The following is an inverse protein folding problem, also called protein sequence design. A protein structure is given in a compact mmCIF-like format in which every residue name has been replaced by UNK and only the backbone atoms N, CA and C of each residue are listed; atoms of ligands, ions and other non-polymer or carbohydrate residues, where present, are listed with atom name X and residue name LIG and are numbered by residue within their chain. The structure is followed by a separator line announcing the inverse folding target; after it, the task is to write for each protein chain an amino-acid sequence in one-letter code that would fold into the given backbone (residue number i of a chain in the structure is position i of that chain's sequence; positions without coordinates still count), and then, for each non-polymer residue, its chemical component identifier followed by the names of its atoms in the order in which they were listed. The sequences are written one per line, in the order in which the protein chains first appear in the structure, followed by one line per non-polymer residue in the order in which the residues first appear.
data_IF_726136982447
#
_entry.id   IF_726136982447
#
_cell.length_a   1.000
_cell.length_b   1.000
_cell.length_c   1.000
_cell.angle_alpha   90.00
_cell.angle_beta   90.00
_cell.angle_gamma   90.00
#
_symmetry.space_group_name_H-M   'P 1'
#
loop_
_entity.id
_entity.type
_entity.pdbx_description
1 polymer ?
#
# COMPACT_ATOMS: atom_id res chain seq x y z
N UNK A 1 -20.67 6.48 -53.92
CA UNK A 1 -20.65 5.35 -53.39
C UNK A 1 -18.89 5.14 -53.03
N UNK A 2 -18.93 4.96 -51.95
CA UNK A 2 -17.45 4.73 -51.35
C UNK A 2 -17.22 3.78 -51.08
N UNK A 3 -16.76 2.67 -52.38
CA UNK A 3 -16.26 1.53 -51.99
C UNK A 3 -14.98 1.20 -51.55
N UNK A 4 -14.91 1.39 -49.86
CA UNK A 4 -13.73 0.88 -49.54
C UNK A 4 -13.75 -0.66 -49.76
N UNK A 5 -12.17 -0.49 -50.92
CA UNK A 5 -11.60 -2.13 -50.51
C UNK A 5 -11.69 -3.51 -49.41
N UNK A 6 -12.22 -4.46 -49.68
CA UNK A 6 -12.18 -5.50 -48.25
C UNK A 6 -10.91 -4.85 -47.88
N UNK A 7 -10.02 -5.05 -48.22
CA UNK A 7 -8.31 -4.75 -47.73
C UNK A 7 -8.23 -3.59 -46.92
N UNK A 8 -9.13 -2.55 -47.01
CA UNK A 8 -9.30 -1.89 -46.03
C UNK A 8 -9.74 -1.58 -44.72
N UNK A 9 -10.94 -2.56 -44.59
CA UNK A 9 -11.43 -2.86 -44.02
C UNK A 9 -10.37 -4.02 -42.97
N UNK A 10 -10.20 -4.78 -43.60
CA UNK A 10 -8.88 -6.24 -42.83
C UNK A 10 -7.69 -4.71 -42.00
N UNK A 11 -7.30 -4.28 -42.60
CA UNK A 11 -5.96 -3.32 -42.03
C UNK A 11 -6.68 -2.65 -40.98
N UNK A 12 -7.95 -2.04 -41.19
CA UNK A 12 -8.71 -1.11 -39.64
C UNK A 12 -8.99 -2.34 -38.96
N UNK A 13 -9.81 -3.28 -39.06
CA UNK A 13 -9.81 -4.52 -38.56
C UNK A 13 -8.73 -5.15 -37.44
N UNK A 14 -7.76 -4.99 -38.25
CA UNK A 14 -6.03 -5.49 -37.21
C UNK A 14 -5.67 -4.46 -36.36
N UNK A 15 -5.86 -2.71 -36.93
CA UNK A 15 -5.14 -2.19 -36.11
C UNK A 15 -6.12 -1.74 -34.77
N UNK A 16 -7.48 -2.13 -35.28
CA UNK A 16 -8.41 -2.37 -33.68
C UNK A 16 -8.07 -3.58 -32.77
N UNK A 17 -7.79 -4.64 -33.09
CA UNK A 17 -7.46 -5.27 -32.65
C UNK A 17 -5.77 -5.47 -31.81
N UNK A 18 -4.92 -5.31 -32.38
CA UNK A 18 -3.95 -4.86 -31.91
C UNK A 18 -4.03 -3.53 -30.60
N UNK A 19 -4.54 -3.08 -31.08
CA UNK A 19 -4.80 -2.00 -30.08
C UNK A 19 -5.37 -2.53 -28.75
N UNK A 20 -6.38 -3.27 -29.04
CA UNK A 20 -7.15 -3.65 -27.67
C UNK A 20 -5.95 -4.87 -27.40
N UNK A 21 -5.37 -5.45 -28.09
CA UNK A 21 -3.98 -6.46 -27.01
C UNK A 21 -3.21 -5.61 -26.01
N UNK A 22 -2.68 -4.30 -27.06
CA UNK A 22 -1.97 -3.47 -25.93
C UNK A 22 -2.55 -2.47 -24.47
N UNK A 23 -4.22 -2.39 -24.82
CA UNK A 23 -5.06 -2.05 -23.75
C UNK A 23 -4.82 -2.81 -23.13
N UNK A 24 -5.06 -3.67 -22.62
CA UNK A 24 -5.50 -5.22 -22.16
C UNK A 24 -4.05 -5.58 -21.35
N UNK A 25 -2.56 -5.44 -22.03
CA UNK A 25 -1.58 -5.77 -21.83
C UNK A 25 -0.91 -4.76 -20.67
N UNK A 26 -1.76 -3.61 -20.83
CA UNK A 26 -1.33 -2.46 -20.19
C UNK A 26 -2.39 -2.39 -18.55
N UNK A 27 -3.58 -2.85 -18.75
CA UNK A 27 -4.60 -2.52 -17.62
C UNK A 27 -4.07 -3.55 -16.81
N UNK A 28 -3.18 -4.33 -17.38
CA UNK A 28 -3.24 -6.25 -16.03
C UNK A 28 -1.75 -5.47 -15.54
N UNK A 29 -0.85 -4.69 -16.17
CA UNK A 29 0.42 -3.92 -15.98
C UNK A 29 0.04 -3.39 -14.94
N UNK A 30 -0.93 -2.22 -14.59
CA UNK A 30 -1.10 -1.61 -13.74
C UNK A 30 -2.21 -1.55 -12.47
N UNK A 31 -2.82 -2.78 -12.88
CA UNK A 31 -3.26 -3.47 -11.75
C UNK A 31 -2.05 -4.16 -10.79
N UNK A 32 -1.37 -4.85 -11.46
CA UNK A 32 -0.34 -5.46 -10.71
C UNK A 32 0.36 -4.23 -9.95
N UNK A 33 0.72 -3.46 -9.94
CA UNK A 33 1.43 -2.42 -9.76
C UNK A 33 0.52 -1.68 -8.51
N UNK A 34 -0.54 -1.51 -8.69
CA UNK A 34 -1.90 -1.15 -7.71
C UNK A 34 -2.07 -2.12 -6.46
N UNK A 35 -1.69 -3.35 -6.87
CA UNK A 35 -2.22 -4.03 -5.70
C UNK A 35 -0.52 -4.56 -4.79
N UNK A 36 0.20 -4.44 -5.46
CA UNK A 36 1.68 -4.77 -4.81
C UNK A 36 1.66 -3.30 -3.91
N UNK A 37 1.27 -2.33 -4.18
CA UNK A 37 1.81 -0.82 -3.07
C UNK A 37 0.44 -0.65 -1.87
N UNK A 38 -0.02 -1.41 -2.40
CA UNK A 38 -1.76 -1.40 -1.14
C UNK A 38 -1.38 -2.17 -0.17
N UNK A 39 -0.93 -3.83 -0.58
CA UNK A 39 -0.27 -4.59 0.65
C UNK A 39 1.00 -4.02 1.15
N UNK A 40 1.85 -3.20 0.63
CA UNK A 40 2.72 -2.94 1.38
C UNK A 40 2.50 -1.55 2.11
N UNK A 41 1.29 -0.68 1.40
CA UNK A 41 1.05 0.39 2.01
C UNK A 41 0.33 0.06 3.80
N UNK A 42 -0.11 -0.91 3.88
CA UNK A 42 -1.12 -1.53 4.77
C UNK A 42 -0.30 -2.30 5.78
N UNK A 43 0.83 -2.81 5.44
CA UNK A 43 1.98 -3.39 6.28
C UNK A 43 2.57 -2.26 7.25
N UNK A 44 2.48 -1.05 6.22
CA UNK A 44 3.53 -0.19 7.20
C UNK A 44 2.49 0.80 7.92
N UNK A 45 1.33 1.07 6.95
CA UNK A 45 0.34 1.44 7.95
C UNK A 45 -0.38 0.67 9.73
N UNK A 46 -0.38 -0.66 9.44
CA UNK A 46 -0.50 -1.63 10.48
C UNK A 46 0.44 -1.21 11.22
N UNK A 47 1.99 -2.12 10.60
CA UNK A 47 3.10 -1.59 12.02
C UNK A 47 3.92 -0.15 12.61
N UNK A 48 2.65 1.08 12.14
CA UNK A 48 3.57 2.30 12.59
C UNK A 48 2.01 2.69 13.64
N UNK A 49 0.33 2.10 13.37
CA UNK A 49 -0.19 1.62 14.68
C UNK A 49 0.12 1.15 15.41
N UNK A 50 0.61 0.11 15.46
CA UNK A 50 0.75 -0.94 16.64
C UNK A 50 2.46 -0.65 17.50
N UNK A 51 3.29 0.37 16.47
CA UNK A 51 4.27 1.26 16.74
C UNK A 51 3.80 2.58 17.88
N UNK A 52 2.78 3.23 17.30
CA UNK A 52 1.78 3.84 17.96
C UNK A 52 1.35 3.98 19.33
N UNK A 53 0.70 2.70 19.74
CA UNK A 53 -0.23 1.98 20.69
C UNK A 53 1.03 1.96 21.73
N UNK A 54 2.22 1.25 21.15
CA UNK A 54 3.36 0.73 22.29
C UNK A 54 3.50 2.36 23.02
N UNK A 55 4.34 2.78 21.53
CA UNK A 55 4.95 4.62 22.50
C UNK A 55 3.84 5.01 23.58
N UNK A 56 2.42 4.90 22.69
CA UNK A 56 1.73 5.41 24.50
C UNK A 56 1.07 4.84 25.69
N UNK A 57 1.56 3.48 25.66
CA UNK A 57 1.41 2.54 26.68
C UNK A 57 3.02 3.16 27.36
N UNK A 58 4.06 2.62 26.82
CA UNK A 58 5.32 3.61 27.36
C UNK A 58 5.20 4.32 27.97
N UNK A 59 4.91 5.47 27.46
CA UNK A 59 4.28 7.23 27.86
C UNK A 59 3.30 6.93 29.07
N UNK A 60 2.58 6.20 29.28
CA UNK A 60 1.73 6.35 30.20
C UNK A 60 2.23 5.50 31.06
N UNK A 61 3.41 4.43 31.42
CA UNK A 61 3.55 3.68 32.31
C UNK A 61 4.89 4.47 32.80
N UNK A 62 5.69 5.31 31.94
CA UNK A 62 6.41 6.09 32.52
C UNK A 62 6.17 7.18 33.26
N UNK A 63 5.05 7.76 32.95
CA UNK A 63 4.14 8.68 33.73
C UNK A 63 3.51 8.50 35.13
N UNK A 64 3.32 7.08 35.11
CA UNK A 64 2.34 6.88 36.24
C UNK A 64 3.90 6.16 37.52
N UNK A 65 5.03 5.73 36.58
CA UNK A 65 6.30 5.74 37.77
C UNK A 65 6.73 6.54 38.20
N UNK A 66 7.22 7.82 37.18
CA UNK A 66 7.87 9.02 37.66
C UNK A 66 6.59 10.05 38.90
N UNK A 67 5.24 10.02 38.63
CA UNK A 67 4.32 10.60 39.62
C UNK A 67 4.16 9.54 40.95
N UNK A 68 4.67 8.63 41.08
CA UNK A 68 4.78 7.15 41.85
C UNK A 68 6.00 7.71 42.65
N UNK A 69 7.04 8.66 42.10
CA UNK A 69 8.13 8.68 43.25
C UNK A 69 9.28 7.55 42.43
N UNK A 70 8.77 6.50 41.59
CA UNK A 70 9.75 5.89 40.69
C UNK A 70 10.58 6.34 40.09
N UNK A 71 11.83 5.30 39.57
CA UNK A 71 12.39 5.24 38.46
C UNK A 71 12.47 4.02 37.36
N UNK A 72 11.85 4.84 36.15
CA UNK A 72 11.12 4.27 34.85
C UNK A 72 12.00 3.44 34.35
N UNK A 73 13.07 2.07 34.13
CA UNK A 73 13.79 1.11 33.18
C UNK A 73 12.95 1.06 32.17
N UNK A 74 13.49 2.15 30.69
CA UNK A 74 13.06 1.69 29.31
C UNK A 74 13.44 0.52 29.23
N UNK A 75 14.06 -0.71 29.34
CA UNK A 75 14.64 -1.75 28.52
C UNK A 75 14.07 -2.71 29.38
N UNK A 76 13.37 -2.66 30.54
CA UNK A 76 12.23 -3.58 31.01
C UNK A 76 11.26 -3.18 31.39
N UNK A 77 10.58 -2.38 31.47
CA UNK A 77 9.62 -1.40 30.98
C UNK A 77 9.05 -1.14 32.44
N UNK A 78 10.34 -1.74 33.67
CA UNK A 78 9.91 -2.06 34.66
C UNK A 78 9.57 -0.18 35.84
N UNK A 79 8.90 -0.17 36.94
CA UNK A 79 9.21 0.81 37.63
C UNK A 79 10.04 0.42 39.20
N UNK A 80 11.16 1.06 39.01
CA UNK A 80 11.35 0.91 40.95
C UNK A 80 11.14 1.80 41.49
N UNK A 81 11.30 1.91 42.88
CA UNK A 81 10.78 2.57 43.73
C UNK A 81 11.75 2.65 44.88
#
# INVERSE_FOLDING_TARGET
MFGLSKAALYLVGAGILLAAIIAAGAAIRSDLKAVGRFEATETVRKGNADAGSIAEKSRYALRHCINGGGVYVFETGACEH
#
